data_IF_582483841974
#
_entry.id   IF_582483841974
#
_cell.length_a   1.000
_cell.length_b   1.000
_cell.length_c   1.000
_cell.angle_alpha   90.00
_cell.angle_beta   90.00
_cell.angle_gamma   90.00
#
_symmetry.space_group_name_H-M   'P 1'
#
loop_
_entity.id
_entity.type
_entity.pdbx_description
1 polymer ?
2 water ?
#
# COMPACT_ATOMS: atom_id res chain seq x y z
N UNK A 1 7.86 7.62 23.39
CA UNK A 1 7.68 7.19 22.01
C UNK A 1 9.01 7.03 21.26
N UNK A 2 9.15 5.92 20.54
CA UNK A 2 10.39 5.66 19.79
C UNK A 2 10.23 5.97 18.31
N UNK A 3 11.33 6.37 17.68
CA UNK A 3 11.32 6.60 16.24
C UNK A 3 11.39 5.26 15.51
N UNK A 4 10.86 5.21 14.29
CA UNK A 4 10.91 4.00 13.49
C UNK A 4 12.36 3.58 13.29
N UNK A 5 13.25 4.56 13.20
CA UNK A 5 14.68 4.27 13.10
C UNK A 5 15.13 3.48 14.33
N UNK A 6 14.62 3.86 15.50
CA UNK A 6 14.86 3.10 16.72
C UNK A 6 14.23 1.72 16.63
N UNK A 7 12.92 1.70 16.39
CA UNK A 7 12.15 0.47 16.34
C UNK A 7 12.84 -0.60 15.50
N UNK A 8 13.45 -0.18 14.40
CA UNK A 8 14.06 -1.16 13.50
C UNK A 8 15.21 -1.91 14.16
N UNK A 9 15.79 -1.32 15.20
CA UNK A 9 16.99 -1.88 15.81
C UNK A 9 16.86 -2.21 17.30
N UNK A 10 15.82 -1.73 17.97
CA UNK A 10 15.69 -1.93 19.41
C UNK A 10 15.66 -3.40 19.82
N UNK A 11 15.87 -3.65 21.11
CA UNK A 11 15.75 -4.98 21.67
C UNK A 11 14.56 -5.07 22.61
N UNK A 12 13.82 -3.97 22.72
CA UNK A 12 12.62 -3.94 23.55
C UNK A 12 11.56 -4.89 23.01
N UNK A 13 10.68 -5.37 23.89
CA UNK A 13 9.56 -6.18 23.45
C UNK A 13 8.38 -5.27 23.19
N UNK A 14 8.19 -4.32 24.10
CA UNK A 14 7.12 -3.35 24.03
C UNK A 14 7.64 -2.00 23.58
N UNK A 15 6.88 -1.35 22.69
CA UNK A 15 7.24 -0.05 22.16
C UNK A 15 5.99 0.78 21.99
N UNK A 16 6.18 2.07 21.80
CA UNK A 16 5.11 2.93 21.33
C UNK A 16 5.73 3.77 20.24
N UNK A 17 4.98 4.00 19.17
CA UNK A 17 5.49 4.71 18.01
C UNK A 17 4.44 5.66 17.47
N UNK A 18 4.89 6.87 17.11
CA UNK A 18 4.04 7.82 16.40
C UNK A 18 4.45 7.80 14.94
N UNK A 19 3.50 7.51 14.05
CA UNK A 19 3.85 7.34 12.65
C UNK A 19 2.66 7.54 11.71
N UNK A 20 2.97 7.65 10.43
CA UNK A 20 1.96 7.82 9.38
C UNK A 20 1.55 6.48 8.80
N UNK A 21 0.25 6.34 8.52
CA UNK A 21 -0.28 5.16 7.85
C UNK A 21 -0.24 5.35 6.34
N UNK A 22 0.64 4.61 5.67
CA UNK A 22 0.78 4.78 4.23
C UNK A 22 0.21 3.62 3.43
N UNK A 23 -0.39 2.65 4.11
CA UNK A 23 -1.03 1.53 3.44
C UNK A 23 -1.98 0.75 4.35
N UNK A 24 -3.18 0.49 3.87
CA UNK A 24 -4.16 -0.27 4.62
C UNK A 24 -4.64 -1.48 3.84
N UNK A 25 -4.62 -2.64 4.49
CA UNK A 25 -5.19 -3.84 3.91
C UNK A 25 -6.05 -4.52 4.95
N UNK A 26 -7.36 -4.47 4.74
CA UNK A 26 -8.34 -4.93 5.72
C UNK A 26 -8.67 -6.42 5.55
N UNK A 27 -7.69 -7.20 5.13
CA UNK A 27 -7.91 -8.60 4.77
C UNK A 27 -8.45 -9.46 5.92
N UNK A 28 -9.72 -9.28 6.24
CA UNK A 28 -10.49 -10.19 7.09
C UNK A 28 -9.90 -10.57 8.44
N UNK A 29 -10.59 -10.18 9.51
CA UNK A 29 -10.24 -10.57 10.86
C UNK A 29 -8.84 -10.11 11.28
N UNK A 30 -8.26 -9.21 10.47
CA UNK A 30 -6.97 -8.61 10.76
C UNK A 30 -6.77 -7.37 9.91
N UNK A 31 -6.16 -6.35 10.48
CA UNK A 31 -5.77 -5.18 9.70
C UNK A 31 -4.26 -5.16 9.54
N UNK A 32 -3.79 -5.03 8.31
CA UNK A 32 -2.36 -4.93 8.06
C UNK A 32 -2.06 -3.55 7.52
N UNK A 33 -1.14 -2.86 8.17
CA UNK A 33 -0.78 -1.51 7.76
C UNK A 33 0.70 -1.45 7.40
N UNK A 34 1.06 -0.44 6.62
CA UNK A 34 2.45 -0.01 6.57
C UNK A 34 2.46 1.36 7.24
N UNK A 35 3.45 1.61 8.08
CA UNK A 35 3.57 2.93 8.71
C UNK A 35 4.94 3.53 8.43
N UNK A 36 5.01 4.85 8.48
CA UNK A 36 6.17 5.59 8.01
C UNK A 36 6.55 6.70 8.98
N UNK A 37 7.81 7.09 8.96
CA UNK A 37 8.34 8.10 9.88
C UNK A 37 8.98 9.24 9.11
N UNK A 38 9.47 10.24 9.84
CA UNK A 38 10.37 11.22 9.24
C UNK A 38 11.81 10.98 9.70
N UNK A 39 12.00 9.90 10.46
CA UNK A 39 13.31 9.52 10.99
C UNK A 39 14.04 8.57 10.05
N UNK A 40 13.26 7.90 9.20
CA UNK A 40 13.76 6.81 8.38
C UNK A 40 13.13 6.91 7.00
N UNK A 41 13.66 6.14 6.04
CA UNK A 41 13.10 6.10 4.70
C UNK A 41 12.42 4.77 4.44
N UNK A 42 12.26 3.99 5.50
CA UNK A 42 11.68 2.67 5.38
C UNK A 42 10.31 2.63 6.03
N UNK A 43 9.46 1.75 5.54
CA UNK A 43 8.16 1.57 6.15
C UNK A 43 8.23 0.44 7.17
N UNK A 44 7.22 0.37 8.03
CA UNK A 44 7.17 -0.66 9.04
C UNK A 44 5.81 -1.32 8.92
N UNK A 45 5.80 -2.66 8.92
CA UNK A 45 4.54 -3.37 8.85
C UNK A 45 3.95 -3.54 10.24
N UNK A 46 2.66 -3.28 10.36
CA UNK A 46 1.93 -3.45 11.61
C UNK A 46 0.72 -4.36 11.39
N UNK A 47 0.55 -5.34 12.25
CA UNK A 47 -0.62 -6.19 12.16
C UNK A 47 -1.50 -5.96 13.40
N UNK A 48 -2.76 -5.60 13.16
CA UNK A 48 -3.71 -5.37 14.23
C UNK A 48 -4.70 -6.53 14.32
N UNK A 49 -4.72 -7.20 15.46
CA UNK A 49 -5.50 -8.43 15.63
C UNK A 49 -6.82 -8.24 16.36
N UNK A 50 -7.71 -9.26 16.31
CA UNK A 50 -9.01 -9.30 16.97
C UNK A 50 -9.01 -8.60 18.31
N UNK A 51 -10.14 -7.97 18.61
CA UNK A 51 -10.27 -6.99 19.68
C UNK A 51 -9.94 -5.64 19.07
N UNK A 52 -8.68 -5.23 19.15
CA UNK A 52 -8.29 -3.94 18.62
C UNK A 52 -8.80 -3.72 17.18
N UNK A 53 -8.62 -4.72 16.32
CA UNK A 53 -8.96 -4.54 14.91
C UNK A 53 -10.46 -4.31 14.72
N UNK A 54 -11.25 -4.67 15.73
CA UNK A 54 -12.69 -4.46 15.67
C UNK A 54 -13.07 -2.98 15.58
N UNK A 55 -12.39 -2.11 16.32
CA UNK A 55 -12.76 -0.70 16.33
C UNK A 55 -12.04 0.13 15.27
N UNK A 56 -11.00 -0.43 14.66
CA UNK A 56 -10.23 0.31 13.68
C UNK A 56 -10.52 -0.09 12.26
N UNK A 57 -11.40 -1.08 12.10
CA UNK A 57 -11.77 -1.62 10.80
C UNK A 57 -11.78 -0.59 9.67
N UNK A 58 -12.71 0.35 9.75
CA UNK A 58 -12.89 1.34 8.70
C UNK A 58 -12.30 2.69 9.09
N UNK A 59 -11.58 2.70 10.20
CA UNK A 59 -11.22 3.95 10.87
C UNK A 59 -9.98 4.64 10.29
N UNK A 60 -8.96 3.86 9.94
CA UNK A 60 -7.68 4.44 9.53
C UNK A 60 -7.80 5.34 8.29
N UNK A 61 -7.03 6.43 8.27
CA UNK A 61 -6.95 7.30 7.10
C UNK A 61 -5.52 7.38 6.59
N UNK A 62 -5.37 7.31 5.27
CA UNK A 62 -4.06 7.31 4.65
C UNK A 62 -3.33 8.63 4.89
N UNK A 63 -2.08 8.52 5.34
CA UNK A 63 -1.20 9.67 5.55
C UNK A 63 -1.45 10.37 6.88
N UNK A 64 -2.47 9.94 7.60
CA UNK A 64 -2.72 10.43 8.96
C UNK A 64 -1.72 9.83 9.95
N UNK A 65 -1.39 10.60 10.99
CA UNK A 65 -0.50 10.12 12.04
C UNK A 65 -1.28 9.56 13.20
N UNK A 66 -0.77 8.49 13.80
CA UNK A 66 -1.38 7.91 14.97
C UNK A 66 -0.31 7.49 15.96
N UNK A 67 -0.68 7.50 17.25
CA UNK A 67 0.12 6.87 18.30
C UNK A 67 -0.26 5.42 18.37
N UNK A 68 0.68 4.53 18.07
CA UNK A 68 0.50 3.13 18.36
C UNK A 68 1.18 2.85 19.69
N UNK A 69 0.36 2.65 20.72
CA UNK A 69 0.87 2.54 22.08
C UNK A 69 1.03 1.10 22.52
N UNK A 70 2.22 0.79 23.06
CA UNK A 70 2.47 -0.50 23.71
C UNK A 70 2.17 -1.66 22.79
N UNK A 71 2.78 -1.62 21.61
CA UNK A 71 2.72 -2.71 20.65
C UNK A 71 3.89 -3.63 20.87
N UNK A 72 3.81 -4.81 20.28
CA UNK A 72 4.83 -5.83 20.47
C UNK A 72 5.71 -5.92 19.23
N UNK A 73 7.02 -5.92 19.45
CA UNK A 73 7.98 -6.00 18.36
C UNK A 73 8.33 -7.45 18.02
N UNK A 74 8.30 -7.78 16.73
CA UNK A 74 8.57 -9.14 16.28
C UNK A 74 9.38 -9.14 15.00
N UNK A 75 10.03 -10.27 14.71
CA UNK A 75 10.78 -10.43 13.47
C UNK A 75 10.21 -11.59 12.68
N UNK A 76 9.92 -11.37 11.39
CA UNK A 76 9.40 -12.45 10.56
C UNK A 76 10.34 -12.96 9.47
N UNK A 77 10.44 -12.25 8.36
CA UNK A 77 11.35 -12.71 7.31
C UNK A 77 12.55 -11.78 7.26
N UNK A 78 13.30 -11.72 8.36
CA UNK A 78 14.41 -10.80 8.50
C UNK A 78 13.86 -9.37 8.57
N UNK A 79 12.55 -9.25 8.70
CA UNK A 79 11.87 -7.96 8.73
C UNK A 79 11.21 -7.75 10.08
N UNK A 80 11.46 -6.60 10.69
CA UNK A 80 10.83 -6.27 11.94
C UNK A 80 9.42 -5.77 11.68
N UNK A 81 8.47 -6.20 12.49
CA UNK A 81 7.14 -5.61 12.45
C UNK A 81 6.53 -5.52 13.84
N UNK A 82 5.40 -4.83 13.95
CA UNK A 82 4.74 -4.66 15.23
C UNK A 82 3.41 -5.36 15.17
N UNK A 83 2.93 -5.80 16.33
CA UNK A 83 1.62 -6.42 16.40
C UNK A 83 0.83 -5.87 17.58
N UNK A 84 -0.48 -5.90 17.41
CA UNK A 84 -1.44 -5.71 18.48
C UNK A 84 -1.15 -6.70 19.61
N UNK A 85 -1.70 -6.39 20.79
CA UNK A 85 -1.56 -7.24 21.95
C UNK A 85 -2.48 -6.64 23.00
N UNK A 86 -2.74 -7.41 24.04
CA UNK A 86 -3.75 -7.08 25.05
C UNK A 86 -3.63 -5.66 25.65
N UNK A 87 -2.42 -5.16 25.80
CA UNK A 87 -2.20 -3.88 26.46
C UNK A 87 -2.17 -2.75 25.44
N UNK A 88 -2.26 -3.10 24.17
CA UNK A 88 -2.07 -2.13 23.11
C UNK A 88 -3.20 -1.14 23.01
N UNK A 89 -2.93 -0.04 22.33
CA UNK A 89 -3.84 1.08 22.25
C UNK A 89 -3.39 1.90 21.05
N UNK A 90 -4.32 2.64 20.44
CA UNK A 90 -4.02 3.46 19.28
C UNK A 90 -4.77 4.79 19.34
N UNK A 91 -4.07 5.89 19.08
CA UNK A 91 -4.73 7.18 19.13
C UNK A 91 -4.31 8.11 18.00
N UNK A 92 -5.31 8.72 17.36
CA UNK A 92 -5.04 9.74 16.37
C UNK A 92 -4.26 10.87 17.05
N UNK A 93 -3.20 11.34 16.40
CA UNK A 93 -2.44 12.47 16.93
C UNK A 93 -3.28 13.75 16.81
N UNK A 94 -3.35 14.51 17.90
CA UNK A 94 -4.22 15.68 17.96
C UNK A 94 -3.63 16.90 17.27
N UNK A 95 -2.30 16.88 17.08
CA UNK A 95 -1.62 17.98 16.42
C UNK A 95 -1.08 17.60 15.04
N UNK A 96 -2.00 17.63 14.07
CA UNK A 96 -1.77 17.22 12.69
C UNK A 96 -2.44 18.21 11.76
N UNK A 97 -1.78 18.58 10.66
CA UNK A 97 -2.39 19.51 9.70
C UNK A 97 -2.76 18.82 8.40
N UNK A 98 -4.03 18.82 8.06
CA UNK A 98 -4.48 18.26 6.79
C UNK A 98 -4.17 19.20 5.65
N UNK A 99 -3.21 18.80 4.81
CA UNK A 99 -2.84 19.57 3.61
C UNK A 99 -3.43 18.92 2.37
N UNK A 100 -4.15 19.70 1.57
CA UNK A 100 -4.74 19.19 0.33
C UNK A 100 -4.11 19.83 -0.91
N UNK A 101 -3.40 19.02 -1.68
CA UNK A 101 -2.75 19.49 -2.89
C UNK A 101 -3.37 18.82 -4.10
N UNK A 102 -3.25 19.48 -5.25
CA UNK A 102 -3.69 18.91 -6.51
C UNK A 102 -2.50 18.92 -7.45
N UNK A 103 -2.25 17.79 -8.10
CA UNK A 103 -1.22 17.74 -9.12
C UNK A 103 -1.85 17.76 -10.50
N UNK A 104 -1.30 18.59 -11.39
CA UNK A 104 -1.80 18.69 -12.76
C UNK A 104 -1.03 17.76 -13.68
N UNK A 105 -1.73 17.09 -14.58
CA UNK A 105 -1.04 16.26 -15.56
C UNK A 105 -0.06 17.16 -16.30
N UNK A 106 1.20 16.75 -16.36
CA UNK A 106 2.29 17.59 -16.85
C UNK A 106 2.47 17.58 -18.36
N UNK A 107 1.87 16.60 -19.02
CA UNK A 107 1.94 16.54 -20.47
C UNK A 107 1.20 17.70 -21.11
N UNK A 108 0.55 18.51 -20.29
CA UNK A 108 -0.17 19.70 -20.79
C UNK A 108 0.79 20.86 -21.03
N UNK A 109 1.81 20.96 -20.19
CA UNK A 109 2.81 22.01 -20.35
C UNK A 109 3.88 21.59 -21.34
N UNK B 1 2.19 -5.98 -24.96
CA UNK B 1 2.46 -5.78 -23.54
C UNK B 1 3.86 -5.18 -23.24
N UNK B 2 3.87 -4.06 -22.51
CA UNK B 2 5.11 -3.43 -22.07
C UNK B 2 5.41 -3.78 -20.62
N UNK B 3 6.69 -3.99 -20.31
CA UNK B 3 7.10 -4.17 -18.92
C UNK B 3 7.07 -2.82 -18.22
N UNK B 4 7.03 -2.84 -16.90
CA UNK B 4 6.99 -1.63 -16.11
C UNK B 4 8.19 -0.73 -16.38
N UNK B 5 9.38 -1.31 -16.41
CA UNK B 5 10.61 -0.57 -16.70
C UNK B 5 10.55 0.08 -18.08
N UNK B 6 9.81 -0.55 -18.99
CA UNK B 6 9.62 0.04 -20.31
C UNK B 6 8.62 1.18 -20.24
N UNK B 7 7.57 0.99 -19.44
CA UNK B 7 6.59 2.05 -19.22
C UNK B 7 7.29 3.33 -18.78
N UNK B 8 8.25 3.21 -17.88
CA UNK B 8 8.91 4.38 -17.30
C UNK B 8 9.66 5.23 -18.33
N UNK B 9 10.11 4.60 -19.41
CA UNK B 9 10.93 5.32 -20.39
C UNK B 9 10.20 5.63 -21.70
N UNK B 10 9.06 4.99 -21.92
CA UNK B 10 8.40 5.09 -23.22
C UNK B 10 7.75 6.46 -23.46
N UNK B 11 7.60 6.81 -24.72
CA UNK B 11 6.93 8.03 -25.10
C UNK B 11 5.50 7.75 -25.57
N UNK B 12 5.12 6.48 -25.55
CA UNK B 12 3.77 6.07 -25.94
C UNK B 12 2.75 6.58 -24.93
N UNK B 13 1.64 7.10 -25.45
CA UNK B 13 0.56 7.60 -24.61
C UNK B 13 -0.37 6.47 -24.16
N UNK B 14 -0.57 5.48 -25.02
CA UNK B 14 -1.44 4.35 -24.71
C UNK B 14 -0.65 3.04 -24.69
N UNK B 15 -0.93 2.19 -23.73
CA UNK B 15 -0.16 0.96 -23.60
C UNK B 15 -0.88 -0.05 -22.73
N UNK B 16 -0.34 -1.26 -22.71
CA UNK B 16 -0.90 -2.36 -21.95
C UNK B 16 0.21 -2.96 -21.10
N UNK B 17 -0.13 -3.37 -19.88
CA UNK B 17 0.86 -3.90 -18.96
C UNK B 17 0.33 -5.08 -18.18
N UNK B 18 1.18 -6.08 -17.98
CA UNK B 18 0.89 -7.20 -17.12
C UNK B 18 1.70 -7.01 -15.85
N UNK B 19 1.01 -6.90 -14.73
CA UNK B 19 1.68 -6.57 -13.49
C UNK B 19 0.92 -7.11 -12.30
N UNK B 20 1.59 -7.17 -11.15
CA UNK B 20 0.95 -7.52 -9.89
C UNK B 20 0.38 -6.28 -9.23
N UNK B 21 -0.77 -6.44 -8.58
CA UNK B 21 -1.34 -5.38 -7.77
C UNK B 21 -0.82 -5.51 -6.34
N UNK B 22 -0.08 -4.50 -5.88
CA UNK B 22 0.58 -4.58 -4.58
C UNK B 22 0.04 -3.62 -3.54
N UNK B 23 -0.89 -2.76 -3.95
CA UNK B 23 -1.57 -1.89 -3.01
C UNK B 23 -2.88 -1.42 -3.60
N UNK B 24 -3.94 -1.53 -2.81
CA UNK B 24 -5.27 -1.09 -3.21
C UNK B 24 -5.77 0.00 -2.27
N UNK B 25 -6.30 1.07 -2.84
CA UNK B 25 -6.91 2.11 -2.05
C UNK B 25 -8.22 2.57 -2.71
N UNK B 26 -9.34 2.11 -2.17
CA UNK B 26 -10.66 2.50 -2.66
C UNK B 26 -11.05 3.88 -2.14
N UNK B 27 -11.33 4.81 -3.05
CA UNK B 27 -11.55 6.20 -2.65
C UNK B 27 -12.60 6.93 -3.47
N UNK B 28 -13.86 6.53 -3.32
CA UNK B 28 -14.96 7.23 -3.96
C UNK B 28 -14.98 7.02 -5.46
N UNK B 29 -14.85 8.13 -6.19
CA UNK B 29 -14.97 8.11 -7.63
C UNK B 29 -13.70 7.59 -8.31
N UNK B 30 -12.94 6.76 -7.61
CA UNK B 30 -11.79 6.11 -8.22
C UNK B 30 -11.16 5.04 -7.35
N UNK B 31 -10.35 4.19 -7.99
CA UNK B 31 -9.55 3.20 -7.27
C UNK B 31 -8.09 3.45 -7.57
N UNK B 32 -7.28 3.58 -6.52
CA UNK B 32 -5.87 3.83 -6.71
C UNK B 32 -5.08 2.55 -6.43
N UNK B 33 -4.23 2.17 -7.38
CA UNK B 33 -3.44 0.95 -7.26
C UNK B 33 -1.96 1.27 -7.32
N UNK B 34 -1.17 0.42 -6.68
CA UNK B 34 0.25 0.35 -6.97
C UNK B 34 0.43 -1.00 -7.64
N UNK B 35 1.12 -1.02 -8.78
CA UNK B 35 1.38 -2.28 -9.46
C UNK B 35 2.87 -2.45 -9.69
N UNK B 36 3.31 -3.69 -9.80
CA UNK B 36 4.70 -3.96 -10.05
C UNK B 36 4.85 -5.27 -10.83
N UNK B 37 6.04 -5.51 -11.34
CA UNK B 37 6.30 -6.74 -12.06
C UNK B 37 7.72 -7.17 -11.75
N UNK B 38 8.25 -8.10 -12.54
CA UNK B 38 9.59 -8.60 -12.30
C UNK B 38 10.66 -7.84 -13.08
N UNK B 39 10.23 -6.83 -13.83
CA UNK B 39 11.14 -6.07 -14.70
C UNK B 39 12.05 -5.16 -13.90
N UNK B 40 11.63 -4.78 -12.70
CA UNK B 40 12.40 -3.83 -11.89
C UNK B 40 11.86 -3.66 -10.47
N UNK B 41 12.47 -2.72 -9.75
CA UNK B 41 12.20 -2.43 -8.35
C UNK B 41 11.12 -1.39 -8.17
N UNK B 42 10.54 -0.94 -9.27
CA UNK B 42 9.64 0.21 -9.23
C UNK B 42 8.17 -0.17 -9.11
N UNK B 43 7.43 0.66 -8.37
CA UNK B 43 5.98 0.53 -8.33
C UNK B 43 5.34 1.60 -9.19
N UNK B 44 4.24 1.24 -9.84
CA UNK B 44 3.53 2.13 -10.73
C UNK B 44 2.18 2.43 -10.12
N UNK B 45 1.83 3.70 -10.04
CA UNK B 45 0.51 4.09 -9.56
C UNK B 45 -0.48 4.07 -10.72
N UNK B 46 -1.64 3.47 -10.48
CA UNK B 46 -2.68 3.38 -11.48
C UNK B 46 -3.97 3.90 -10.90
N UNK B 47 -4.63 4.80 -11.62
CA UNK B 47 -5.90 5.30 -11.15
C UNK B 47 -7.03 4.82 -12.05
N UNK B 48 -8.03 4.21 -11.45
CA UNK B 48 -9.17 3.69 -12.20
C UNK B 48 -10.38 4.56 -11.93
N UNK B 49 -10.84 5.24 -12.98
CA UNK B 49 -11.95 6.19 -12.88
C UNK B 49 -13.31 5.54 -13.18
N UNK B 50 -14.39 6.28 -12.91
CA UNK B 50 -15.80 5.92 -13.09
C UNK B 50 -16.14 5.11 -14.35
N UNK B 51 -17.12 4.23 -14.16
CA UNK B 51 -17.47 3.17 -15.09
C UNK B 51 -16.61 1.95 -14.80
N UNK B 52 -15.32 2.01 -15.09
CA UNK B 52 -14.46 0.86 -14.80
C UNK B 52 -14.32 0.59 -13.29
N UNK B 53 -14.08 1.64 -12.50
CA UNK B 53 -13.87 1.45 -11.06
C UNK B 53 -15.03 0.73 -10.38
N UNK B 54 -16.24 1.01 -10.85
CA UNK B 54 -17.45 0.42 -10.27
C UNK B 54 -17.46 -1.12 -10.31
N UNK B 55 -17.10 -1.69 -11.44
CA UNK B 55 -17.10 -3.14 -11.57
C UNK B 55 -15.86 -3.79 -10.96
N UNK B 56 -14.94 -2.98 -10.45
CA UNK B 56 -13.70 -3.50 -9.88
C UNK B 56 -13.51 -3.20 -8.39
N UNK B 57 -14.53 -2.62 -7.76
CA UNK B 57 -14.46 -2.24 -6.34
C UNK B 57 -13.62 -3.19 -5.49
N UNK B 58 -14.28 -4.21 -4.95
CA UNK B 58 -13.61 -5.16 -4.07
C UNK B 58 -13.25 -6.39 -4.89
N UNK B 59 -12.78 -6.15 -6.11
CA UNK B 59 -12.52 -7.24 -7.05
C UNK B 59 -11.04 -7.58 -7.12
N UNK B 60 -10.18 -6.58 -6.92
CA UNK B 60 -8.74 -6.81 -6.98
C UNK B 60 -8.24 -7.63 -5.78
N UNK B 61 -7.27 -8.51 -6.03
CA UNK B 61 -6.63 -9.28 -4.97
C UNK B 61 -5.13 -8.96 -4.93
N UNK B 62 -4.67 -8.55 -3.75
CA UNK B 62 -3.26 -8.26 -3.53
C UNK B 62 -2.32 -9.37 -4.03
N UNK B 63 -1.30 -8.98 -4.76
CA UNK B 63 -0.32 -9.90 -5.35
C UNK B 63 -0.76 -10.64 -6.61
N UNK B 64 -2.05 -10.58 -6.95
CA UNK B 64 -2.53 -11.21 -8.18
C UNK B 64 -2.09 -10.43 -9.42
N UNK B 65 -1.87 -11.15 -10.52
CA UNK B 65 -1.44 -10.55 -11.77
C UNK B 65 -2.62 -10.22 -12.68
N UNK B 66 -2.52 -9.10 -13.39
CA UNK B 66 -3.61 -8.62 -14.25
C UNK B 66 -3.06 -7.97 -15.50
N UNK B 67 -3.80 -8.09 -16.60
CA UNK B 67 -3.52 -7.33 -17.81
C UNK B 67 -4.31 -6.05 -17.70
N UNK B 68 -3.60 -4.93 -17.69
CA UNK B 68 -4.26 -3.65 -17.81
C UNK B 68 -4.11 -3.27 -19.26
N UNK B 69 -5.18 -3.42 -20.03
CA UNK B 69 -5.14 -3.20 -21.46
C UNK B 69 -5.51 -1.78 -21.86
N UNK B 70 -4.74 -1.21 -22.78
CA UNK B 70 -5.01 0.11 -23.34
C UNK B 70 -5.22 1.16 -22.27
N UNK B 71 -4.25 1.31 -21.38
CA UNK B 71 -4.30 2.37 -20.40
C UNK B 71 -3.54 3.59 -20.91
N UNK B 72 -3.74 4.72 -20.25
CA UNK B 72 -3.14 5.98 -20.69
C UNK B 72 -1.96 6.39 -19.79
N UNK B 73 -0.81 6.61 -20.41
CA UNK B 73 0.37 7.04 -19.69
C UNK B 73 0.30 8.54 -19.38
N UNK B 74 0.49 8.90 -18.12
CA UNK B 74 0.48 10.30 -17.70
C UNK B 74 1.60 10.57 -16.70
N UNK B 75 1.99 11.83 -16.57
CA UNK B 75 2.98 12.23 -15.57
C UNK B 75 2.40 13.22 -14.57
N UNK B 76 2.52 12.88 -13.29
CA UNK B 76 2.11 13.76 -12.21
C UNK B 76 3.25 13.88 -11.21
N UNK B 77 3.60 15.11 -10.87
CA UNK B 77 4.73 15.36 -9.98
C UNK B 77 5.95 14.55 -10.40
N UNK B 78 6.29 14.63 -11.69
CA UNK B 78 7.45 13.95 -12.28
C UNK B 78 7.42 12.44 -12.10
N UNK B 79 6.24 11.90 -11.79
CA UNK B 79 6.05 10.47 -11.65
C UNK B 79 5.16 9.95 -12.77
N UNK B 80 5.57 8.86 -13.39
CA UNK B 80 4.74 8.23 -14.41
C UNK B 80 3.65 7.44 -13.73
N UNK B 81 2.42 7.60 -14.23
CA UNK B 81 1.35 6.69 -13.83
C UNK B 81 0.40 6.36 -14.98
N UNK B 82 -0.51 5.43 -14.75
CA UNK B 82 -1.49 5.07 -15.75
C UNK B 82 -2.88 5.43 -15.29
N UNK B 83 -3.81 5.52 -16.22
CA UNK B 83 -5.18 5.76 -15.83
C UNK B 83 -6.17 5.01 -16.71
N UNK B 84 -7.36 4.86 -16.17
CA UNK B 84 -8.51 4.39 -16.92
C UNK B 84 -8.75 5.28 -18.15
N UNK B 85 -9.64 4.82 -19.02
CA UNK B 85 -9.97 5.53 -20.22
C UNK B 85 -11.06 4.72 -20.89
N UNK B 86 -11.83 5.35 -21.77
CA UNK B 86 -13.03 4.74 -22.35
C UNK B 86 -12.78 3.39 -23.02
N UNK B 87 -11.56 3.19 -23.53
CA UNK B 87 -11.24 1.98 -24.27
C UNK B 87 -10.53 0.94 -23.41
N UNK B 88 -10.15 1.34 -22.20
CA UNK B 88 -9.32 0.48 -21.37
C UNK B 88 -10.04 -0.76 -20.90
N UNK B 89 -9.27 -1.69 -20.34
CA UNK B 89 -9.80 -2.99 -19.98
C UNK B 89 -8.86 -3.66 -19.00
N UNK B 90 -9.40 -4.56 -18.18
CA UNK B 90 -8.62 -5.23 -17.16
C UNK B 90 -9.01 -6.69 -17.11
N UNK B 91 -8.02 -7.56 -17.12
CA UNK B 91 -8.30 -8.97 -17.07
C UNK B 91 -7.30 -9.65 -16.16
N UNK B 92 -7.82 -10.50 -15.29
CA UNK B 92 -6.99 -11.32 -14.45
C UNK B 92 -6.24 -12.29 -15.37
N UNK B 93 -4.93 -12.39 -15.17
CA UNK B 93 -4.12 -13.34 -15.93
C UNK B 93 -4.60 -14.76 -15.64
N UNK B 94 -4.66 -15.59 -16.68
CA UNK B 94 -5.15 -16.97 -16.55
C UNK B 94 -4.06 -17.96 -16.17
N UNK B 95 -2.81 -17.61 -16.45
CA UNK B 95 -1.69 -18.48 -16.10
C UNK B 95 -0.95 -18.00 -14.84
N UNK B 96 -1.50 -18.37 -13.69
CA UNK B 96 -1.05 -17.83 -12.40
C UNK B 96 -1.04 -18.89 -11.32
N UNK B 97 0.08 -19.00 -10.61
CA UNK B 97 0.18 -19.94 -9.50
C UNK B 97 0.11 -19.23 -8.15
N UNK B 98 -0.97 -19.48 -7.41
CA UNK B 98 -1.08 -18.98 -6.05
C UNK B 98 -0.16 -19.78 -5.13
N UNK B 99 0.56 -19.07 -4.28
CA UNK B 99 1.47 -19.69 -3.34
C UNK B 99 1.24 -19.15 -1.93
N UNK B 100 0.90 -20.04 -1.01
CA UNK B 100 0.66 -19.66 0.38
C UNK B 100 1.82 -20.00 1.31
N UNK B 101 2.57 -19.00 1.72
CA UNK B 101 3.67 -19.17 2.67
C UNK B 101 3.21 -18.81 4.09
N UNK B 102 3.92 -19.34 5.09
CA UNK B 102 3.77 -18.88 6.46
C UNK B 102 5.15 -18.62 7.04
N UNK B 103 5.33 -17.42 7.58
CA UNK B 103 6.59 -17.06 8.23
C UNK B 103 6.44 -17.12 9.74
N UNK B 104 7.31 -17.91 10.37
CA UNK B 104 7.33 -18.09 11.80
C UNK B 104 8.10 -16.95 12.47
N UNK B 105 7.56 -16.42 13.56
CA UNK B 105 8.26 -15.38 14.32
C UNK B 105 9.66 -15.86 14.74
N UNK B 106 10.68 -15.10 14.38
CA UNK B 106 12.07 -15.52 14.55
C UNK B 106 12.61 -15.35 15.98
N UNK B 107 11.97 -14.50 16.77
CA UNK B 107 12.43 -14.26 18.13
C UNK B 107 12.51 -15.52 18.96
N UNK B 108 11.79 -16.54 18.52
CA UNK B 108 11.69 -17.81 19.25
C UNK B 108 12.91 -18.71 19.06
N UNK B 109 13.56 -18.59 17.90
CA UNK B 109 14.69 -19.45 17.57
C UNK B 109 16.02 -18.88 18.09
#
# INVERSE_FOLDING_TARGET
TLLISEVLKTSKQYLSVLAQVVDIQSSDKNIRLKICDNSCNQELKVVIFPDLCYEWRDKFSINKWYYFNEFVRQIYNDEVQLKNNIHSSIKESDDQRKVITYNQEQGVF
TLLISEVLKTSKQYLSVLAQVVDIQSSDKNIRLKICDNSCNQELKVVIFPDLCYEWRDKFSINKWYYFNEFVRQIYNDEVQLKNNIHSSIKESDDQRKVITYNQEQGVF
#
